data_IF_088416758902
#
_entry.id   IF_088416758902
#
_cell.length_a   1.000
_cell.length_b   1.000
_cell.length_c   1.000
_cell.angle_alpha   90.00
_cell.angle_beta   90.00
_cell.angle_gamma   90.00
#
_symmetry.space_group_name_H-M   'P 1'
#
loop_
_entity.id
_entity.type
_entity.pdbx_description
1 polymer ?
#
# COMPACT_ATOMS: atom_id res chain seq x y z
N UNK A 1 -58.17 30.49 4.95
CA UNK A 1 -58.79 29.59 5.51
C UNK A 1 -60.16 28.71 5.04
N UNK A 2 -59.99 28.61 3.30
CA UNK A 2 -61.32 28.67 2.34
C UNK A 2 -61.01 27.30 1.15
N UNK A 3 -59.31 26.96 1.20
CA UNK A 3 -59.06 25.93 0.21
C UNK A 3 -59.20 24.48 0.57
N UNK A 4 -59.31 24.20 1.64
CA UNK A 4 -59.76 22.83 2.46
C UNK A 4 -60.88 22.49 2.86
N UNK A 5 -61.98 23.56 2.96
CA UNK A 5 -63.58 23.56 2.96
C UNK A 5 -64.42 22.97 2.17
N UNK A 6 -63.73 23.05 0.69
CA UNK A 6 -64.41 22.73 -0.65
C UNK A 6 -64.00 21.47 -1.41
N UNK A 7 -63.40 20.46 -0.33
CA UNK A 7 -62.91 19.65 -1.43
C UNK A 7 -63.59 18.62 -0.67
N UNK A 8 -64.41 17.81 -2.10
CA UNK A 8 -65.12 16.23 -1.77
C UNK A 8 -64.62 15.13 -0.98
N UNK A 9 -65.19 14.36 -0.12
CA UNK A 9 -64.51 13.78 1.08
C UNK A 9 -63.35 12.78 0.76
N UNK A 10 -63.42 12.80 -0.85
CA UNK A 10 -61.82 12.09 -1.31
C UNK A 10 -60.77 12.93 -0.89
N UNK A 11 -60.73 14.13 -1.67
CA UNK A 11 -59.99 15.25 -1.44
C UNK A 11 -59.50 15.17 0.15
N UNK A 12 -60.40 15.46 1.03
CA UNK A 12 -59.77 15.68 2.45
C UNK A 12 -59.16 14.92 3.11
N UNK A 13 -59.42 13.39 2.79
CA UNK A 13 -59.08 11.99 2.95
C UNK A 13 -57.31 12.05 2.13
N UNK A 14 -57.00 12.65 1.32
CA UNK A 14 -56.12 13.45 0.11
C UNK A 14 -55.15 13.64 0.91
N UNK A 15 -55.70 15.27 1.33
CA UNK A 15 -54.63 16.00 1.75
C UNK A 15 -54.41 15.52 3.22
N UNK A 16 -55.45 14.61 4.04
CA UNK A 16 -54.41 13.88 5.52
C UNK A 16 -53.41 13.06 5.20
N UNK A 17 -53.53 12.53 4.14
CA UNK A 17 -52.49 11.27 3.92
C UNK A 17 -51.25 11.58 3.27
N UNK A 18 -51.89 12.58 1.82
CA UNK A 18 -50.68 12.96 1.18
C UNK A 18 -49.17 13.35 1.94
N UNK A 19 -49.05 13.96 3.29
CA UNK A 19 -48.21 14.86 3.77
C UNK A 19 -47.01 13.10 4.13
N UNK A 20 -48.13 12.24 4.77
CA UNK A 20 -47.27 11.28 5.59
C UNK A 20 -46.89 9.99 4.19
N UNK A 21 -47.13 10.12 3.66
CA UNK A 21 -46.73 9.67 2.00
C UNK A 21 -45.01 10.02 1.53
N UNK A 22 -45.52 11.68 1.46
CA UNK A 22 -44.23 12.57 1.13
C UNK A 22 -43.17 11.88 1.77
N UNK A 23 -43.21 12.24 3.15
CA UNK A 23 -42.26 11.86 3.87
C UNK A 23 -41.38 10.27 3.72
N UNK A 24 -42.99 9.39 3.81
CA UNK A 24 -42.03 8.00 3.48
C UNK A 24 -41.09 8.21 2.34
N UNK A 25 -41.87 8.72 0.90
CA UNK A 25 -40.96 8.90 0.03
C UNK A 25 -39.88 9.23 -0.30
N UNK A 26 -39.84 10.07 0.93
CA UNK A 26 -38.20 11.55 1.17
C UNK A 26 -37.48 10.21 1.70
N UNK A 27 -38.04 9.84 3.06
CA UNK A 27 -37.10 8.62 3.89
C UNK A 27 -36.46 7.26 2.67
N UNK A 28 -37.06 7.22 2.13
CA UNK A 28 -36.98 5.80 0.57
C UNK A 28 -35.90 6.29 -0.28
N UNK A 29 -36.17 7.60 -1.19
CA UNK A 29 -35.13 7.91 -1.73
C UNK A 29 -33.80 8.10 -0.67
N UNK A 30 -33.99 8.62 0.35
CA UNK A 30 -33.24 9.22 1.27
C UNK A 30 -31.73 7.79 1.23
N UNK A 31 -32.37 6.94 1.45
CA UNK A 31 -32.35 5.64 2.04
C UNK A 31 -31.52 4.59 0.91
N UNK A 32 -32.23 5.08 -0.10
CA UNK A 32 -31.62 4.26 -1.57
C UNK A 32 -30.63 5.19 -1.73
N UNK A 33 -30.26 6.20 -1.85
CA UNK A 33 -28.98 7.21 -2.23
C UNK A 33 -27.88 6.84 -1.68
N UNK A 34 -28.03 6.34 0.06
CA UNK A 34 -26.99 6.15 0.92
C UNK A 34 -26.61 4.67 0.64
N UNK A 35 -27.84 3.98 0.62
CA UNK A 35 -27.56 2.51 0.22
C UNK A 35 -26.35 2.41 -1.18
N UNK A 36 -26.84 3.12 -2.02
CA UNK A 36 -25.87 3.18 -3.43
C UNK A 36 -24.23 3.48 -3.26
N UNK A 37 -24.15 4.46 -2.23
CA UNK A 37 -23.27 5.13 -1.78
C UNK A 37 -22.27 3.92 -0.90
N UNK A 38 -22.91 3.48 0.09
CA UNK A 38 -22.05 2.34 0.39
C UNK A 38 -21.50 1.10 -0.27
N UNK A 39 -23.15 0.99 -1.28
CA UNK A 39 -21.88 0.04 -2.57
C UNK A 39 -20.88 0.29 -2.76
N UNK A 40 -20.88 1.33 -3.50
CA UNK A 40 -19.40 1.89 -4.21
C UNK A 40 -18.27 1.75 -3.07
N UNK A 41 -18.54 2.24 -2.21
CA UNK A 41 -17.36 2.61 -1.41
C UNK A 41 -17.08 0.78 -0.94
N UNK A 42 -17.91 0.33 -1.03
CA UNK A 42 -17.72 -1.71 -0.65
C UNK A 42 -17.12 -1.88 -2.01
N UNK A 43 -16.90 -1.69 -3.04
CA UNK A 43 -16.69 -2.13 -4.16
C UNK A 43 -15.29 -1.84 -3.84
N UNK A 44 -15.17 -0.26 -3.83
CA UNK A 44 -13.48 0.23 -3.25
C UNK A 44 -12.48 -0.62 -2.74
N UNK A 45 -13.23 -0.73 -1.75
CA UNK A 45 -12.52 -1.36 -0.09
C UNK A 45 -11.77 -2.71 -0.67
N UNK A 46 -12.52 -3.24 -1.89
CA UNK A 46 -12.91 -4.80 -1.99
C UNK A 46 -11.30 -4.92 -2.85
N UNK A 47 -11.23 -3.81 -4.44
CA UNK A 47 -10.32 -3.54 -5.31
C UNK A 47 -8.96 -2.97 -4.27
N UNK A 48 -9.03 -2.51 -3.44
CA UNK A 48 -7.87 -1.87 -2.22
C UNK A 48 -7.28 -3.46 -1.39
N UNK A 49 -8.58 -4.40 -1.03
CA UNK A 49 -7.55 -5.10 -0.33
C UNK A 49 -7.26 -6.11 -1.45
N UNK A 50 -7.88 -6.05 -2.65
CA UNK A 50 -7.18 -7.18 -4.14
C UNK A 50 -5.86 -7.04 -4.13
N UNK A 51 -5.54 -5.30 -4.04
CA UNK A 51 -4.09 -4.80 -4.33
C UNK A 51 -3.31 -4.83 -3.35
N UNK A 52 -3.69 -4.90 -2.08
CA UNK A 52 -2.79 -5.50 -1.00
C UNK A 52 -2.32 -7.25 -1.10
N UNK A 53 -3.01 -7.63 -1.22
CA UNK A 53 -3.05 -9.08 -1.57
C UNK A 53 -2.40 -9.50 -2.37
N UNK A 54 -2.06 -8.79 -3.42
CA UNK A 54 -1.22 -8.90 -4.94
C UNK A 54 -0.17 -8.64 -4.66
N UNK A 55 0.09 -7.60 -3.45
CA UNK A 55 1.37 -6.54 -3.26
C UNK A 55 2.41 -7.35 -2.39
N UNK A 56 1.96 -7.72 -1.66
CA UNK A 56 2.48 -8.65 -0.28
C UNK A 56 3.40 -9.88 -0.77
N UNK A 57 3.60 -10.40 -2.37
CA UNK A 57 4.53 -10.87 -1.88
C UNK A 57 5.66 -10.82 -2.58
N UNK A 58 5.45 -9.44 -3.20
CA UNK A 58 5.61 -8.58 -3.53
C UNK A 58 6.96 -7.93 -3.00
N UNK A 59 6.61 -7.36 -1.53
CA UNK A 59 7.04 -6.91 -0.16
C UNK A 59 7.30 -8.16 0.19
N UNK A 60 7.57 -8.85 0.38
CA UNK A 60 8.26 -10.29 0.57
C UNK A 60 9.72 -10.08 0.34
N UNK A 61 9.54 -10.05 -1.35
CA UNK A 61 11.17 -10.74 -2.37
C UNK A 61 11.92 -9.06 -2.16
N UNK A 62 11.22 -7.67 -2.18
CA UNK A 62 11.73 -6.71 -2.30
C UNK A 62 12.59 -6.73 -0.70
N UNK A 63 11.94 -7.34 0.48
CA UNK A 63 12.44 -7.30 1.74
C UNK A 63 13.59 -8.37 1.52
N UNK A 64 13.95 -9.15 1.14
CA UNK A 64 14.84 -10.46 1.29
C UNK A 64 16.18 -9.86 0.06
N UNK A 65 15.25 -9.05 -1.26
CA UNK A 65 16.38 -8.36 -1.79
C UNK A 65 17.05 -7.38 -1.01
N UNK A 66 16.80 -6.78 -0.11
CA UNK A 66 17.07 -5.66 0.98
C UNK A 66 18.12 -6.38 1.95
N UNK A 67 17.84 -7.10 2.34
CA UNK A 67 18.75 -7.98 3.36
C UNK A 67 20.16 -8.78 2.52
N UNK A 68 19.55 -9.30 0.99
CA UNK A 68 20.81 -9.54 0.71
C UNK A 68 21.97 -9.31 0.03
N UNK A 69 20.86 -7.62 -0.30
CA UNK A 69 22.06 -6.00 -1.13
C UNK A 69 22.66 -6.02 0.09
N UNK A 70 22.62 -6.24 1.55
CA UNK A 70 23.57 -5.44 2.69
C UNK A 70 24.32 -6.64 2.86
N UNK A 71 24.05 -7.49 2.58
CA UNK A 71 25.42 -9.25 2.63
C UNK A 71 26.68 -8.54 1.30
N UNK A 72 25.84 -8.39 0.09
CA UNK A 72 26.74 -7.92 -1.06
C UNK A 72 27.66 -7.28 -0.43
N UNK A 73 26.74 -5.80 0.00
CA UNK A 73 27.62 -4.89 0.55
C UNK A 73 28.57 -5.32 1.16
N UNK A 74 28.31 -5.50 2.36
CA UNK A 74 29.60 -6.16 3.93
C UNK A 74 30.39 -6.91 3.46
N UNK A 75 30.39 -8.02 2.17
CA UNK A 75 31.12 -9.09 1.95
C UNK A 75 32.48 -8.57 1.50
N UNK A 76 33.40 -9.17 2.06
CA UNK A 76 34.35 -8.43 1.40
C UNK A 76 34.98 -8.89 0.06
N UNK A 77 35.79 -7.67 -0.93
CA UNK A 77 36.18 -8.48 -2.56
C UNK A 77 36.90 -9.34 -2.64
N UNK A 78 36.78 -9.53 -3.78
CA UNK A 78 37.26 -10.91 -4.13
C UNK A 78 37.51 -12.08 -3.33
N UNK A 79 36.38 -12.47 -2.13
CA UNK A 79 36.15 -13.69 -1.51
C UNK A 79 35.26 -14.53 -1.92
N UNK A 80 35.11 -15.71 -1.78
CA UNK A 80 34.48 -16.72 -1.87
C UNK A 80 32.99 -16.21 -1.11
N UNK A 81 33.27 -15.87 -0.18
CA UNK A 81 31.88 -15.26 0.44
C UNK A 81 31.26 -14.00 -0.53
N UNK A 82 32.16 -13.09 -1.19
CA UNK A 82 31.28 -12.18 -2.39
C UNK A 82 30.89 -13.17 -3.34
N UNK A 83 31.02 -13.82 -4.05
CA UNK A 83 30.82 -15.17 -4.54
C UNK A 83 29.53 -15.54 -4.56
N UNK A 84 30.01 -16.54 -3.34
CA UNK A 84 27.87 -16.54 -2.91
C UNK A 84 27.27 -15.36 -2.32
N UNK A 85 27.29 -14.39 -1.66
CA UNK A 85 26.72 -13.18 -1.99
C UNK A 85 26.28 -12.41 -3.39
N UNK A 86 27.10 -12.90 -3.91
CA UNK A 86 26.54 -12.04 -5.82
C UNK A 86 25.65 -13.45 -6.57
N UNK A 87 25.70 -14.68 -6.02
CA UNK A 87 24.83 -15.72 -6.53
C UNK A 87 23.53 -15.45 -6.08
N UNK A 88 23.53 -15.74 -4.59
CA UNK A 88 22.67 -15.15 -3.61
C UNK A 88 21.51 -13.85 -4.01
N UNK A 89 22.06 -12.74 -4.00
CA UNK A 89 21.41 -11.74 -4.51
C UNK A 89 20.80 -11.59 -6.51
N UNK A 90 21.74 -11.88 -7.35
CA UNK A 90 21.26 -12.40 -8.27
C UNK A 90 20.18 -13.31 -8.53
N UNK A 91 19.88 -14.66 -7.64
CA UNK A 91 18.41 -15.33 -7.25
C UNK A 91 17.57 -14.68 -7.06
N UNK A 92 17.87 -14.00 -5.89
CA UNK A 92 16.89 -12.80 -5.10
C UNK A 92 16.15 -12.16 -6.20
N UNK A 93 17.13 -11.27 -6.81
CA UNK A 93 16.84 -10.38 -7.79
C UNK A 93 15.34 -11.25 -9.53
N UNK A 94 15.88 -12.20 -9.52
CA UNK A 94 14.58 -12.83 -10.69
C UNK A 94 13.82 -13.48 -10.02
N UNK A 95 13.70 -13.51 -8.49
CA UNK A 95 12.54 -13.57 -7.78
C UNK A 95 11.89 -12.81 -7.61
N UNK A 96 12.42 -11.38 -7.19
CA UNK A 96 11.71 -9.81 -7.08
C UNK A 96 10.95 -9.41 -8.57
N UNK A 97 11.73 -10.02 -9.51
CA UNK A 97 11.06 -9.51 -10.89
C UNK A 97 10.03 -10.15 -11.26
N UNK A 98 10.25 -11.71 -11.28
CA UNK A 98 8.59 -12.41 -11.77
C UNK A 98 7.72 -11.92 -10.42
N UNK A 99 7.73 -11.68 -9.29
CA UNK A 99 6.71 -10.85 -8.14
C UNK A 99 5.80 -9.53 -8.42
N UNK A 100 7.26 -8.58 -9.00
CA UNK A 100 7.15 -7.39 -9.81
C UNK A 100 6.05 -7.46 -11.16
N UNK A 101 6.51 -8.18 -12.31
CA UNK A 101 5.83 -8.59 -13.40
C UNK A 101 4.00 -9.37 -12.70
N UNK A 102 4.16 -9.78 -11.96
CA UNK A 102 2.90 -10.62 -11.70
C UNK A 102 2.21 -9.38 -10.65
N UNK A 103 2.53 -8.84 -10.09
CA UNK A 103 2.07 -7.45 -9.10
C UNK A 103 1.47 -6.58 -10.54
N UNK A 104 2.14 -6.17 -11.48
CA UNK A 104 1.51 -5.45 -12.75
C UNK A 104 1.03 -5.70 -13.35
N UNK A 105 0.75 -6.60 -13.81
CA UNK A 105 -0.32 -7.57 -14.49
C UNK A 105 -1.48 -7.58 -14.00
N UNK A 106 -1.36 -7.84 -12.35
CA UNK A 106 -2.53 -8.18 -11.65
C UNK A 106 -2.98 -7.05 -11.19
N UNK A 107 -2.45 -5.67 -10.94
CA UNK A 107 -2.67 -4.40 -11.24
C UNK A 107 -3.67 -4.13 -12.89
N UNK A 108 -3.14 -4.31 -13.71
CA UNK A 108 -3.84 -4.39 -15.15
C UNK A 108 -5.47 -4.60 -15.18
N UNK A 109 -5.17 -6.20 -14.84
CA UNK A 109 -6.70 -6.94 -14.48
C UNK A 109 -7.44 -6.55 -13.61
N UNK A 110 -6.91 -6.05 -12.32
CA UNK A 110 -8.16 -5.28 -11.45
C UNK A 110 -9.05 -4.03 -12.49
N UNK A 111 -7.67 -3.16 -12.93
CA UNK A 111 -8.33 -2.05 -13.93
C UNK A 111 -9.22 -2.53 -15.02
N UNK A 112 -9.33 -3.74 -15.47
CA UNK A 112 -10.09 -4.33 -16.78
C UNK A 112 -11.47 -4.49 -15.81
N UNK A 113 -11.42 -5.11 -14.47
CA UNK A 113 -12.57 -5.39 -13.96
C UNK A 113 -13.36 -4.38 -13.12
N UNK A 114 -12.63 -3.24 -12.65
CA UNK A 114 -13.14 -2.16 -12.05
C UNK A 114 -12.72 -0.78 -11.92
N UNK A 115 -13.65 0.14 -12.00
CA UNK A 115 -13.10 1.45 -11.98
C UNK A 115 -11.97 1.95 -11.26
N UNK A 116 -10.86 2.36 -11.28
CA UNK A 116 -10.11 2.68 -10.22
C UNK A 116 -10.55 4.01 -9.77
N UNK A 117 -10.97 4.73 -8.79
CA UNK A 117 -11.29 6.05 -8.27
C UNK A 117 -9.63 7.23 -8.16
N UNK A 118 -9.92 8.27 -8.53
CA UNK A 118 -8.63 9.18 -8.52
C UNK A 118 -7.98 8.42 -7.06
N UNK A 119 -8.20 8.29 -5.89
CA UNK A 119 -7.27 8.18 -5.17
C UNK A 119 -6.68 6.46 -5.42
N UNK A 120 -6.90 5.45 -5.92
CA UNK A 120 -6.39 4.72 -6.11
C UNK A 120 -5.42 4.56 -6.96
N UNK A 121 -6.02 5.16 -8.40
CA UNK A 121 -5.34 5.61 -9.26
C UNK A 121 -4.12 6.37 -9.40
N UNK A 122 -4.35 7.25 -8.48
CA UNK A 122 -3.25 8.13 -8.25
C UNK A 122 -1.81 7.59 -7.80
N UNK A 123 -2.15 6.49 -7.04
CA UNK A 123 -1.58 5.10 -5.61
C UNK A 123 -0.74 4.12 -6.58
N UNK A 124 -1.66 4.22 -7.72
CA UNK A 124 -1.11 3.11 -8.55
C UNK A 124 0.22 4.15 -9.61
N UNK A 125 0.08 5.01 -10.45
CA UNK A 125 0.77 5.65 -10.67
C UNK A 125 1.63 6.03 -10.07
N UNK A 126 1.42 6.58 -8.72
CA UNK A 126 3.28 6.75 -7.79
C UNK A 126 3.94 5.35 -7.86
N UNK A 127 3.18 4.35 -7.94
CA UNK A 127 4.11 2.77 -7.58
C UNK A 127 4.99 2.74 -8.88
N UNK A 128 4.23 2.86 -9.94
CA UNK A 128 4.74 2.72 -11.32
C UNK A 128 5.77 3.73 -11.92
N UNK A 129 5.87 4.74 -11.43
CA UNK A 129 6.97 5.44 -11.42
C UNK A 129 8.17 4.92 -10.48
N UNK A 130 7.83 4.92 -8.99
CA UNK A 130 8.76 5.37 -8.25
C UNK A 130 9.92 3.66 -8.16
N UNK A 131 8.97 2.20 -8.59
CA UNK A 131 9.35 1.03 -9.15
C UNK A 131 10.61 1.01 -10.03
N UNK A 132 10.36 2.22 -11.29
CA UNK A 132 11.63 2.43 -12.24
C UNK A 132 12.55 2.53 -11.33
N UNK A 133 12.52 2.85 -10.61
CA UNK A 133 14.11 2.99 -9.38
C UNK A 133 14.88 2.45 -8.96
N UNK A 134 14.01 1.11 -9.10
CA UNK A 134 14.70 0.15 -8.25
C UNK A 134 16.20 -0.87 -9.42
N UNK A 135 15.87 -0.29 -10.89
CA UNK A 135 17.02 -1.14 -11.75
C UNK A 135 18.19 0.26 -11.29
N UNK A 136 18.12 1.50 -11.21
CA UNK A 136 19.27 2.55 -10.52
C UNK A 136 19.74 1.79 -9.14
N UNK A 137 18.76 1.57 -8.14
CA UNK A 137 19.22 1.02 -7.04
C UNK A 137 20.09 -0.17 -7.08
N UNK A 138 20.18 -0.91 -8.10
CA UNK A 138 20.57 -2.85 -8.02
C UNK A 138 21.60 -2.08 -8.87
N UNK A 139 22.21 -0.92 -9.41
CA UNK A 139 23.02 -0.65 -9.86
C UNK A 139 24.15 -0.19 -9.32
N UNK A 140 23.59 1.10 -8.51
CA UNK A 140 24.46 1.67 -7.52
C UNK A 140 25.10 0.65 -6.12
N UNK A 141 23.93 -0.64 -5.99
CA UNK A 141 24.82 -1.47 -4.88
C UNK A 141 25.65 -2.25 -6.14
N UNK A 142 25.72 -2.88 -7.10
CA UNK A 142 26.72 -3.43 -7.81
C UNK A 142 27.83 -2.72 -8.38
N UNK A 143 27.94 -1.48 -8.36
CA UNK A 143 29.27 -0.46 -8.38
C UNK A 143 29.36 -0.34 -7.05
N UNK A 144 29.04 -0.55 -5.71
CA UNK A 144 29.46 -0.41 -4.52
C UNK A 144 28.99 1.31 -4.18
N UNK A 145 28.56 1.78 -4.66
CA UNK A 145 28.51 3.39 -5.06
C UNK A 145 27.51 3.54 -3.09
N UNK A 146 26.86 2.59 -3.03
CA UNK A 146 25.73 3.14 -2.01
C UNK A 146 26.35 2.29 -0.73
N UNK A 147 26.36 3.02 0.69
CA UNK A 147 26.44 2.20 1.58
C UNK A 147 25.48 1.71 2.39
N UNK A 148 25.43 0.35 3.06
CA UNK A 148 24.49 -0.59 3.44
C UNK A 148 22.84 -0.07 4.05
N UNK A 149 23.76 1.00 4.39
CA UNK A 149 22.15 1.88 5.29
C UNK A 149 21.46 2.71 4.40
N UNK A 150 22.21 3.48 3.23
CA UNK A 150 21.45 3.90 2.42
C UNK A 150 20.73 3.15 1.04
N UNK A 151 21.53 1.65 0.89
CA UNK A 151 20.76 1.02 0.12
C UNK A 151 19.77 0.58 0.39
N UNK A 152 19.71 0.16 2.09
CA UNK A 152 18.66 0.01 3.12
C UNK A 152 17.32 0.87 3.12
N UNK A 153 17.54 2.32 3.25
CA UNK A 153 16.56 3.31 3.09
C UNK A 153 15.98 3.33 1.79
N UNK A 154 16.58 3.31 0.70
CA UNK A 154 15.89 3.19 -1.04
C UNK A 154 14.86 1.88 -1.10
N UNK A 155 15.28 0.52 -0.55
CA UNK A 155 14.27 -0.53 -0.69
C UNK A 155 13.36 -0.62 0.46
N UNK A 156 13.71 0.46 1.75
CA UNK A 156 12.56 0.68 1.86
C UNK A 156 11.44 1.36 2.04
N UNK A 157 11.80 2.71 1.11
CA UNK A 157 10.87 3.91 0.62
C UNK A 157 10.14 2.97 -0.70
N UNK A 158 10.52 2.17 -1.54
CA UNK A 158 10.32 1.41 -2.46
C UNK A 158 9.01 0.26 -1.82
N UNK A 159 9.56 -0.14 -0.50
CA UNK A 159 8.08 -1.17 0.16
C UNK A 159 7.36 -0.36 0.80
N UNK A 160 7.17 0.99 1.31
CA UNK A 160 6.79 1.86 1.94
C UNK A 160 5.46 2.06 1.12
N UNK A 161 5.72 2.20 -0.57
CA UNK A 161 4.97 2.43 -1.84
C UNK A 161 4.03 1.65 -1.85
N UNK A 162 4.28 -0.10 -1.53
CA UNK A 162 2.96 -0.95 -1.81
C UNK A 162 2.19 -0.82 -0.58
N UNK A 163 3.14 -0.67 0.27
CA UNK A 163 2.37 -0.74 2.10
C UNK A 163 1.36 0.51 2.10
N UNK A 164 1.63 1.60 1.86
CA UNK A 164 1.15 2.92 1.89
C UNK A 164 -0.39 3.09 1.55
N UNK A 165 -0.75 1.54 0.72
CA UNK A 165 -1.67 1.68 0.60
C UNK A 165 -3.10 1.18 1.37
N UNK A 166 -2.42 0.66 2.34
CA UNK A 166 -3.12 -0.13 3.07
C UNK A 166 -3.57 1.11 4.77
N UNK A 167 -3.18 2.54 4.74
CA UNK A 167 -3.40 3.31 5.21
C UNK A 167 -4.65 3.72 4.65
N UNK A 168 -4.65 3.99 3.03
CA UNK A 168 -5.94 4.35 2.05
C UNK A 168 -7.31 3.20 2.77
N UNK A 169 -7.41 1.86 2.86
CA UNK A 169 -8.34 1.35 3.39
C UNK A 169 -8.68 1.51 4.67
N UNK A 170 -7.72 1.53 5.46
CA UNK A 170 -8.03 2.51 7.31
C UNK A 170 -9.19 3.33 6.96
N UNK A 171 -8.26 4.71 6.08
CA UNK A 171 -9.42 5.84 5.93
C UNK A 171 -11.13 5.60 5.62
N UNK A 172 -11.70 4.32 4.90
CA UNK A 172 -12.65 3.66 3.97
C UNK A 172 -13.31 2.79 4.84
N UNK A 173 -12.53 1.84 5.18
CA UNK A 173 -12.98 0.89 6.44
C UNK A 173 -13.84 1.77 7.59
N UNK A 174 -15.05 1.32 7.03
CA UNK A 174 -15.98 1.65 8.37
C UNK A 174 -15.46 0.74 9.31
N UNK A 175 -14.97 -0.41 9.59
CA UNK A 175 -14.32 -1.13 10.88
C UNK A 175 -13.35 -0.50 11.71
N UNK A 176 -13.88 -0.43 13.22
CA UNK A 176 -12.66 0.01 14.07
C UNK A 176 -11.80 -1.37 14.16
N UNK A 177 -12.36 -2.49 13.90
CA UNK A 177 -11.15 -3.69 14.33
C UNK A 177 -10.18 -3.65 13.34
N UNK A 178 -10.41 -3.15 11.88
CA UNK A 178 -9.12 -3.63 10.57
C UNK A 178 -8.60 -2.20 10.71
N UNK A 179 -9.34 -0.94 10.71
CA UNK A 179 -8.09 0.00 11.62
C UNK A 179 -7.21 -0.19 12.28
N UNK A 180 -7.74 -1.02 13.32
CA UNK A 180 -6.68 -1.33 14.54
C UNK A 180 -5.45 -2.17 14.53
N UNK A 181 -5.81 -3.47 13.55
CA UNK A 181 -4.76 -4.11 12.58
C UNK A 181 -3.55 -3.59 11.96
N UNK A 182 -4.77 -2.46 10.84
CA UNK A 182 -3.57 -2.27 10.33
C UNK A 182 -2.60 -0.84 10.75
N UNK A 183 -2.98 -0.32 11.85
CA UNK A 183 -2.37 0.80 12.43
C UNK A 183 -1.36 0.08 13.22
N UNK A 184 -1.58 -1.15 13.87
CA UNK A 184 -0.43 -2.21 14.36
C UNK A 184 0.72 -2.39 13.45
N UNK A 185 -0.04 -3.02 12.12
CA UNK A 185 0.81 -3.35 11.03
C UNK A 185 2.24 -1.82 10.69
N UNK A 186 1.30 -0.95 10.37
CA UNK A 186 2.10 0.15 9.97
C UNK A 186 3.33 0.58 11.04
N UNK A 187 3.07 0.35 12.29
CA UNK A 187 4.09 0.85 13.61
C UNK A 187 4.54 -0.55 13.67
N UNK A 188 4.83 -1.48 13.54
CA UNK A 188 5.76 -2.27 13.53
C UNK A 188 6.55 -2.48 12.11
N UNK A 189 6.42 -1.88 10.59
CA UNK A 189 6.47 -1.53 9.21
C UNK A 189 7.55 -0.10 10.12
N UNK A 190 7.12 0.81 10.84
CA UNK A 190 8.15 1.75 11.44
C UNK A 190 9.27 1.63 11.87
N UNK A 191 8.81 0.84 13.15
CA UNK A 191 9.77 0.27 14.08
C UNK A 191 10.80 -0.44 13.40
N UNK A 192 10.44 -1.21 12.63
CA UNK A 192 12.13 -2.33 11.87
C UNK A 192 12.49 -1.38 10.76
N UNK A 193 12.21 -0.10 10.46
CA UNK A 193 12.66 0.66 9.33
C UNK A 193 13.86 1.28 10.65
N UNK A 194 13.35 1.76 11.62
CA UNK A 194 14.28 2.47 12.74
C UNK A 194 14.89 1.72 13.42
N UNK A 195 14.93 0.24 13.46
CA UNK A 195 15.89 -0.48 14.09
C UNK A 195 16.88 -0.66 12.80
N UNK A 196 16.67 -0.99 11.77
CA UNK A 196 17.38 -1.11 10.38
C UNK A 196 18.25 -0.03 10.77
N UNK A 197 18.29 1.24 10.98
CA UNK A 197 18.77 2.56 11.03
C UNK A 197 19.73 2.34 11.55
N UNK A 198 19.05 1.83 13.08
CA UNK A 198 19.98 1.74 14.44
C UNK A 198 20.87 0.68 13.95
N UNK A 199 20.78 -0.63 13.32
CA UNK A 199 22.00 -1.60 13.08
C UNK A 199 22.83 -1.10 11.61
N UNK A 200 22.31 -0.25 11.34
CA UNK A 200 23.45 0.68 9.90
C UNK A 200 24.26 1.39 10.77
N UNK A 201 23.91 2.26 11.67
CA UNK A 201 25.08 3.30 12.66
C UNK A 201 25.87 2.45 13.08
N UNK A 202 25.27 1.70 13.90
CA UNK A 202 26.05 0.73 15.08
C UNK A 202 27.12 -0.27 13.97
N UNK A 203 26.85 -0.46 12.97
CA UNK A 203 27.72 -1.17 11.99
C UNK A 203 28.65 -0.35 11.23
N UNK A 204 28.40 0.96 10.93
CA UNK A 204 29.13 1.76 10.80
C UNK A 204 30.08 2.72 12.16
N UNK A 205 29.35 2.55 13.07
CA UNK A 205 30.40 2.98 13.85
C UNK A 205 31.63 1.77 14.26
N UNK A 206 31.39 0.73 14.27
CA UNK A 206 32.11 -0.80 14.61
C UNK A 206 32.83 -0.82 13.72
N UNK A 207 32.83 -0.43 12.23
CA UNK A 207 33.56 -0.04 11.18
C UNK A 207 34.30 0.41 11.45
N UNK A 208 34.15 2.01 11.56
CA UNK A 208 35.48 3.33 12.11
C UNK A 208 36.20 2.52 13.29
N UNK A 209 35.56 2.13 14.57
CA UNK A 209 36.50 2.13 15.15
C UNK A 209 37.50 1.17 14.95
N UNK A 210 37.19 -0.20 14.20
CA UNK A 210 38.08 -1.29 13.48
C UNK A 210 39.16 -0.76 12.49
N UNK A 211 38.98 0.28 11.99
CA UNK A 211 39.82 1.36 11.22
C UNK A 211 40.87 2.14 12.17
N UNK A 212 40.17 2.45 13.28
CA UNK A 212 41.41 3.26 14.06
C UNK A 212 42.01 2.42 14.92
N UNK A 213 41.91 1.08 14.85
CA UNK A 213 42.57 -0.21 15.84
C UNK A 213 43.13 -0.63 14.72
N UNK A 214 43.81 -0.71 13.97
CA UNK A 214 45.13 -0.94 12.70
C UNK A 214 45.82 0.00 12.60
N UNK A 215 47.48 -0.75 13.29
CA UNK A 215 48.62 0.50 12.86
C UNK A 215 48.94 0.42 12.01
#
# INVERSE_FOLDING_TARGET
MTFINNLSMRGKLITLVLPALLVIVFFAFQSISRNMDDLGNMQQLRTMVQLAELGDPLVEELQKERGRSAVFISSAPDSDGEREATRNLQSQRQNTDRNLSAYQNGIKALAEEARFDSSIQASVDKFQRDIGNLTSLRRDIDNRVLAGAESGARYTSLIMEIVNRIPLLVRRASEPELARQINAYLALAEAAAMAGREQAALSAASARARAALRP
#
